data_IF_811771526715
#
_entry.id   IF_811771526715
#
_cell.length_a   1.000
_cell.length_b   1.000
_cell.length_c   1.000
_cell.angle_alpha   90.00
_cell.angle_beta   90.00
_cell.angle_gamma   90.00
#
_symmetry.space_group_name_H-M   'P 1'
#
loop_
_entity.id
_entity.type
_entity.pdbx_description
1 polymer ?
#
# COMPACT_ATOMS: atom_id res chain seq x y z
N UNK A 1 -1.98 8.28 -1.77
CA UNK A 1 -2.53 6.56 -2.45
C UNK A 1 -4.22 6.66 -2.28
N UNK A 2 -4.97 7.17 -1.20
CA UNK A 2 -6.71 7.61 -0.88
C UNK A 2 -7.10 8.13 -1.81
N UNK A 3 -6.49 9.64 -2.14
CA UNK A 3 -6.80 10.58 -2.64
C UNK A 3 -7.26 10.28 -4.55
N UNK A 4 -5.59 9.33 -4.80
CA UNK A 4 -5.83 8.65 -6.48
C UNK A 4 -6.61 7.79 -6.38
N UNK A 5 -6.75 6.99 -5.34
CA UNK A 5 -7.72 5.98 -5.23
C UNK A 5 -9.17 6.46 -5.51
N UNK A 6 -9.73 7.54 -4.74
CA UNK A 6 -11.06 8.36 -5.13
C UNK A 6 -11.25 9.02 -6.23
N UNK A 7 -9.70 9.33 -6.68
CA UNK A 7 -10.16 9.83 -8.23
C UNK A 7 -10.57 9.15 -8.94
N UNK A 8 -9.65 8.40 -9.59
CA UNK A 8 -9.70 6.63 -10.37
C UNK A 8 -11.55 6.33 -10.23
N UNK A 9 -11.97 6.19 -8.75
CA UNK A 9 -13.66 5.82 -8.67
C UNK A 9 -14.29 6.73 -9.09
N UNK A 10 -14.04 7.92 -8.77
CA UNK A 10 -15.10 9.58 -9.63
C UNK A 10 -14.69 9.21 -10.85
N UNK A 11 -13.72 8.23 -11.81
CA UNK A 11 -13.66 8.71 -13.31
C UNK A 11 -14.06 6.82 -13.78
N UNK A 12 -15.04 6.61 -12.77
CA UNK A 12 -15.62 5.07 -13.29
C UNK A 12 -17.03 5.80 -14.04
N UNK A 13 -16.71 5.41 -15.13
CA UNK A 13 -18.32 5.88 -16.20
C UNK A 13 -19.86 5.02 -15.53
N UNK A 14 -20.79 5.21 -15.99
CA UNK A 14 -21.98 4.18 -16.07
C UNK A 14 -22.10 3.26 -16.34
N UNK A 15 -22.48 2.27 -16.20
CA UNK A 15 -22.54 0.87 -16.60
C UNK A 15 -22.83 0.53 -17.56
N UNK A 16 -22.91 0.14 -18.87
CA UNK A 16 -23.40 -0.24 -20.13
C UNK A 16 -22.82 -1.57 -20.84
N UNK A 17 -23.47 -1.87 -21.61
CA UNK A 17 -23.25 -3.23 -22.52
C UNK A 17 -22.56 -2.51 -23.13
N UNK A 18 -20.94 -3.36 -23.35
CA UNK A 18 -19.94 -2.90 -24.91
C UNK A 18 -18.79 -2.17 -24.37
N UNK A 19 -17.69 -1.92 -25.07
CA UNK A 19 -16.80 -0.90 -24.67
C UNK A 19 -16.30 -0.39 -23.35
N UNK A 20 -15.90 -2.09 -22.81
CA UNK A 20 -15.65 -1.71 -21.13
C UNK A 20 -14.12 -2.29 -21.00
N UNK A 21 -13.11 -2.26 -22.04
CA UNK A 21 -12.02 -1.94 -22.19
C UNK A 21 -11.11 -1.03 -21.17
N UNK A 22 -11.68 0.11 -21.13
CA UNK A 22 -10.86 1.48 -20.37
C UNK A 22 -11.54 0.87 -19.02
N UNK A 23 -12.82 0.19 -18.89
CA UNK A 23 -13.25 0.39 -17.40
C UNK A 23 -12.50 -1.04 -16.79
N UNK A 24 -11.93 -2.02 -17.78
CA UNK A 24 -10.96 -2.87 -16.50
C UNK A 24 -9.83 -2.11 -16.47
N UNK A 25 -9.77 -1.55 -17.44
CA UNK A 25 -7.74 -0.70 -16.98
C UNK A 25 -8.70 0.05 -15.58
N UNK A 26 -9.37 0.59 -15.23
CA UNK A 26 -9.51 1.49 -14.07
C UNK A 26 -9.27 0.42 -12.85
N UNK A 27 -10.52 -0.73 -13.07
CA UNK A 27 -10.72 -1.61 -11.96
C UNK A 27 -9.30 -2.13 -11.59
N UNK A 28 -8.33 -2.42 -12.59
CA UNK A 28 -7.43 -3.23 -12.27
C UNK A 28 -6.12 -2.21 -12.18
N UNK A 29 -6.35 -0.95 -12.17
CA UNK A 29 -5.47 0.13 -11.63
C UNK A 29 -5.88 0.16 -10.26
N UNK A 30 -7.17 -0.03 -9.61
CA UNK A 30 -7.95 0.10 -8.25
C UNK A 30 -7.40 -0.87 -7.46
N UNK A 31 -7.64 -2.03 -7.81
CA UNK A 31 -7.49 -3.48 -7.52
C UNK A 31 -5.54 -3.27 -7.13
N UNK A 32 -4.64 -2.78 -7.52
CA UNK A 32 -3.29 -2.69 -7.27
C UNK A 32 -3.24 -1.52 -6.43
N UNK A 33 -4.00 -0.31 -6.37
CA UNK A 33 -3.82 0.84 -5.55
C UNK A 33 -4.34 0.11 -4.05
N UNK A 34 -5.61 -0.24 -3.84
CA UNK A 34 -5.52 -1.17 -2.91
C UNK A 34 -4.74 -2.49 -2.35
N UNK A 35 -3.98 -3.14 -3.19
CA UNK A 35 -2.80 -4.09 -2.36
C UNK A 35 -2.18 -3.27 -1.74
N UNK A 36 -1.64 -1.78 -2.32
CA UNK A 36 -0.59 -0.81 -1.78
C UNK A 36 -1.44 -0.33 -0.45
N UNK A 37 -2.29 0.06 -0.49
CA UNK A 37 -2.89 0.45 0.72
C UNK A 37 -2.96 -0.48 1.97
N UNK A 38 -3.32 -1.54 1.56
CA UNK A 38 -3.39 -3.20 2.85
C UNK A 38 -1.60 -3.00 3.20
N UNK A 39 -1.07 -2.94 2.40
CA UNK A 39 0.68 -2.97 2.94
C UNK A 39 0.81 -1.83 3.61
N UNK A 40 0.40 -0.41 3.50
CA UNK A 40 0.82 0.47 4.64
C UNK A 40 0.35 0.45 5.42
N UNK A 41 -0.97 -0.64 5.40
CA UNK A 41 -1.74 -0.65 6.55
C UNK A 41 -0.88 -1.48 7.60
N UNK A 42 -0.89 -2.45 7.35
CA UNK A 42 0.43 -3.40 7.99
C UNK A 42 1.61 -2.86 8.35
N UNK A 43 2.43 -2.08 7.57
CA UNK A 43 3.80 -1.41 7.95
C UNK A 43 3.06 -0.20 9.36
N UNK A 44 2.08 0.44 9.13
CA UNK A 44 1.94 0.88 10.43
C UNK A 44 1.37 -0.49 11.62
N UNK A 45 0.65 -1.51 11.42
CA UNK A 45 0.52 -2.52 12.77
C UNK A 45 1.72 -3.06 13.11
N UNK A 46 2.52 -3.15 12.20
CA UNK A 46 4.17 -3.54 12.63
C UNK A 46 4.82 -2.65 13.69
N UNK A 47 4.69 -1.56 12.90
CA UNK A 47 5.40 0.10 14.36
C UNK A 47 4.33 -0.44 15.42
N UNK A 48 3.32 -0.51 15.50
CA UNK A 48 2.45 -0.53 17.24
C UNK A 48 2.76 -1.81 17.81
N UNK A 49 3.03 -3.16 16.98
CA UNK A 49 3.15 -4.18 17.42
C UNK A 49 4.75 -4.70 18.39
N UNK A 50 6.18 -3.51 17.50
CA UNK A 50 6.55 -3.76 18.11
C UNK A 50 7.14 -2.76 19.36
N UNK A 51 6.17 -1.64 19.56
CA UNK A 51 6.28 -0.87 20.60
C UNK A 51 5.40 -1.64 21.72
N UNK A 52 4.38 -2.42 21.83
CA UNK A 52 3.80 -3.11 22.62
C UNK A 52 4.88 -4.39 22.95
N UNK A 53 5.10 -5.07 22.07
CA UNK A 53 6.20 -6.19 22.58
C UNK A 53 7.73 -5.93 23.47
N UNK A 54 7.68 -4.42 22.89
CA UNK A 54 9.08 -3.95 23.46
C UNK A 54 8.66 -3.30 24.86
N UNK A 55 7.61 -2.63 25.19
CA UNK A 55 6.95 -2.60 26.63
C UNK A 55 6.78 -3.56 27.35
N UNK A 56 6.70 -5.24 27.02
CA UNK A 56 6.55 -6.64 27.58
C UNK A 56 7.22 -6.76 27.56
N UNK A 57 8.65 -6.74 27.15
CA UNK A 57 10.19 -7.20 27.42
C UNK A 57 10.55 -6.50 28.43
N UNK A 58 10.81 -5.14 28.30
CA UNK A 58 11.25 -4.19 29.12
C UNK A 58 10.42 -4.58 30.61
N UNK A 59 9.41 -4.68 30.80
CA UNK A 59 8.42 -4.87 31.88
C UNK A 59 9.23 -6.57 32.63
N UNK A 60 9.64 -7.61 31.52
CA UNK A 60 10.23 -8.48 31.76
C UNK A 60 11.87 -8.49 32.62
N UNK A 61 12.60 -7.45 32.34
CA UNK A 61 13.92 -6.92 32.35
C UNK A 61 13.74 -6.66 34.05
N UNK A 62 12.69 -6.02 34.02
CA UNK A 62 12.65 -4.98 35.31
C UNK A 62 12.26 -6.07 36.92
N UNK A 63 11.52 -6.91 36.23
CA UNK A 63 10.65 -8.48 37.27
C UNK A 63 12.02 -9.22 37.27
N UNK A 64 12.82 -9.24 36.48
CA UNK A 64 13.64 -10.30 36.45
C UNK A 64 14.75 -10.02 36.40
N UNK A 65 15.58 -8.56 37.08
CA UNK A 65 16.73 -8.45 36.56
C UNK A 65 17.74 -9.05 36.72
N UNK A 66 18.21 -10.64 37.20
CA UNK A 66 19.04 -11.64 37.02
C UNK A 66 19.03 -12.57 35.66
N UNK A 67 18.36 -12.59 35.22
CA UNK A 67 17.71 -13.23 33.42
C UNK A 67 18.06 -11.96 32.54
N UNK A 68 19.79 -12.03 31.90
CA UNK A 68 20.27 -11.28 30.68
C UNK A 68 19.35 -11.80 29.67
N UNK A 69 19.16 -12.49 29.25
CA UNK A 69 18.16 -12.91 27.97
C UNK A 69 17.64 -12.27 27.93
N UNK A 70 16.56 -11.50 28.95
CA UNK A 70 15.77 -10.40 28.80
C UNK A 70 16.11 -9.12 28.22
N UNK A 71 17.13 -8.44 28.19
CA UNK A 71 17.78 -7.91 27.91
C UNK A 71 18.64 -7.97 26.59
N UNK A 72 19.02 -8.93 26.33
CA UNK A 72 19.20 -9.02 25.05
C UNK A 72 17.68 -9.68 24.18
N UNK A 73 16.77 -9.44 24.40
CA UNK A 73 15.86 -9.83 23.86
C UNK A 73 15.38 -8.74 23.17
N UNK A 74 15.91 -7.46 24.27
CA UNK A 74 15.03 -5.88 23.49
C UNK A 74 16.07 -5.79 22.71
N UNK A 75 17.36 -5.90 22.95
CA UNK A 75 18.26 -5.49 21.64
C UNK A 75 18.20 -5.88 20.42
N UNK A 76 17.90 -7.40 20.51
CA UNK A 76 17.67 -8.09 18.96
C UNK A 76 16.01 -7.60 18.40
N UNK A 77 15.03 -7.53 19.17
CA UNK A 77 13.96 -6.58 18.74
C UNK A 77 14.65 -5.35 18.19
N UNK A 78 15.15 -4.43 19.13
CA UNK A 78 15.23 -2.82 18.81
C UNK A 78 16.31 -3.13 17.12
N UNK A 79 16.98 -4.29 17.02
CA UNK A 79 17.66 -4.24 15.73
C UNK A 79 17.10 -4.68 14.94
N UNK A 80 16.22 -5.45 14.71
CA UNK A 80 14.98 -6.45 13.97
C UNK A 80 14.39 -5.01 13.11
N UNK A 81 13.18 -4.46 14.14
CA UNK A 81 12.70 -3.16 14.42
C UNK A 81 13.74 -2.35 13.17
N UNK A 82 15.14 -2.09 13.66
CA UNK A 82 15.44 -0.91 12.79
C UNK A 82 15.73 -1.48 11.27
N UNK A 83 16.39 -2.86 10.89
CA UNK A 83 15.86 -3.52 9.78
C UNK A 83 14.88 -3.73 8.89
N UNK A 84 13.83 -3.47 9.82
CA UNK A 84 12.40 -3.57 9.05
C UNK A 84 11.69 -2.24 8.61
N UNK A 85 12.20 -1.31 9.46
CA UNK A 85 11.76 0.12 9.04
C UNK A 85 12.35 0.70 7.95
N UNK A 86 13.89 0.33 7.68
CA UNK A 86 14.47 0.53 6.70
C UNK A 86 14.23 -0.17 5.61
N UNK A 87 13.97 -1.47 5.22
CA UNK A 87 12.92 -2.04 3.98
C UNK A 87 11.63 -1.59 3.96
N UNK A 88 11.06 -0.83 5.05
CA UNK A 88 9.58 -0.41 5.01
C UNK A 88 9.85 0.73 4.33
N UNK A 89 10.63 2.16 4.09
CA UNK A 89 11.17 3.06 3.56
C UNK A 89 11.28 2.42 2.35
N UNK A 90 11.94 1.88 1.91
CA UNK A 90 12.26 1.16 0.90
C UNK A 90 11.45 0.88 -0.28
N UNK A 91 10.23 -0.08 0.55
CA UNK A 91 9.20 -0.26 0.10
C UNK A 91 8.32 0.85 -0.14
N UNK A 92 7.65 1.84 0.52
CA UNK A 92 7.00 3.56 0.40
C UNK A 92 7.88 3.70 -1.00
N UNK A 93 8.84 3.85 -1.37
CA UNK A 93 9.87 4.50 -2.37
C UNK A 93 9.66 3.96 -3.89
N UNK A 94 9.30 2.40 -3.62
CA UNK A 94 8.68 1.88 -4.78
C UNK A 94 7.74 1.65 -4.94
N UNK A 95 6.28 1.45 -3.68
CA UNK A 95 5.17 2.02 -4.01
C UNK A 95 4.86 3.28 -4.66
N UNK A 96 5.36 4.24 -4.56
CA UNK A 96 5.21 5.53 -5.26
C UNK A 96 5.80 5.16 -6.25
N UNK A 97 6.66 5.00 -6.75
CA UNK A 97 7.19 4.43 -7.92
C UNK A 97 6.49 3.70 -9.00
N UNK A 98 5.98 2.76 -8.74
CA UNK A 98 4.52 2.10 -9.09
C UNK A 98 3.12 2.22 -9.19
N UNK A 99 3.26 3.64 -8.57
CA UNK A 99 1.69 4.11 -8.92
C UNK A 99 1.97 5.01 -9.65
N UNK A 100 3.29 6.04 -9.79
CA UNK A 100 3.19 6.92 -11.11
C UNK A 100 3.61 6.36 -11.79
N UNK A 101 3.84 4.85 -12.43
CA UNK A 101 4.07 4.16 -13.47
C UNK A 101 3.03 3.44 -13.84
N UNK A 102 2.27 3.07 -13.25
CA UNK A 102 1.04 2.64 -14.21
C UNK A 102 -0.19 3.90 -14.23
N UNK A 103 -0.04 4.70 -13.42
CA UNK A 103 -0.98 5.78 -14.00
C UNK A 103 -0.51 6.52 -14.58
N UNK A 104 0.78 6.61 -15.56
CA UNK A 104 1.11 7.19 -16.40
C UNK A 104 0.85 6.73 -17.76
N UNK A 105 1.35 5.28 -17.55
CA UNK A 105 0.84 4.28 -18.97
C UNK A 105 -0.55 4.08 -19.21
N UNK A 106 -1.30 4.35 -18.16
CA UNK A 106 -2.72 3.92 -18.46
C UNK A 106 -3.70 5.49 -18.68
N UNK A 107 -3.12 6.57 -18.41
CA UNK A 107 -3.58 7.94 -17.89
C UNK A 107 -4.90 8.12 -19.20
N UNK A 108 -4.74 8.18 -20.42
CA UNK A 108 -6.10 8.20 -21.00
C UNK A 108 -7.21 7.34 -20.88
N UNK A 109 -6.73 6.02 -20.57
CA UNK A 109 -8.15 5.13 -20.14
C UNK A 109 -8.53 5.43 -18.80
N UNK A 110 -7.66 5.45 -18.52
CA UNK A 110 -8.24 6.05 -16.89
C UNK A 110 -9.17 7.38 -16.92
N UNK A 111 -8.55 8.54 -17.95
CA UNK A 111 -9.69 9.79 -18.12
C UNK A 111 -10.73 9.21 -19.04
N UNK A 112 -10.72 8.61 -19.74
CA UNK A 112 -11.80 8.16 -21.05
C UNK A 112 -11.55 6.79 -21.23
N UNK A 113 -12.09 6.08 -20.22
CA UNK A 113 -12.15 4.51 -20.60
C UNK A 113 -12.60 3.77 -21.84
N UNK A 114 -14.03 5.25 -22.24
CA UNK A 114 -14.72 4.63 -23.83
C UNK A 114 -13.99 5.41 -24.62
N UNK A 115 -13.87 4.74 -25.44
CA UNK A 115 -13.82 5.28 -26.94
C UNK A 115 -14.68 6.18 -27.78
N UNK A 116 -15.25 7.27 -27.72
CA UNK A 116 -16.49 7.80 -28.62
C UNK A 116 -15.99 6.64 -30.00
N UNK A 117 -17.29 5.97 -30.50
CA UNK A 117 -17.94 5.76 -31.53
C UNK A 117 -17.92 6.61 -32.38
N UNK A 118 -17.23 6.92 -32.93
CA UNK A 118 -17.43 7.93 -34.49
C UNK A 118 -18.15 6.88 -35.10
N UNK A 119 -19.84 6.42 -35.24
CA UNK A 119 -20.31 6.75 -36.27
C UNK A 119 -19.91 6.86 -37.85
N UNK A 120 -19.06 5.78 -38.60
CA UNK A 120 -18.41 6.44 -39.28
C UNK A 120 -19.90 5.83 -40.56
N UNK A 121 -20.71 7.31 -40.59
CA UNK A 121 -21.83 7.29 -40.75
C UNK A 121 -21.19 8.31 -42.78
N UNK A 122 -20.57 6.72 -43.28
CA UNK A 122 -20.79 7.03 -45.07
C UNK A 122 -20.92 5.37 -45.35
#
# INVERSE_FOLDING_TARGET
IAIIKLWIQLMIPKVEDGNNFGVSIQEDSLAEIRTLETDVTQYLDLTYKYLVSRGELVKKVAKYPHVDDYRRSVQSLDEKQFVSMRFIALELHNHYTSVHDLLMKNLEKIKRPRSVQTHSMY
#
